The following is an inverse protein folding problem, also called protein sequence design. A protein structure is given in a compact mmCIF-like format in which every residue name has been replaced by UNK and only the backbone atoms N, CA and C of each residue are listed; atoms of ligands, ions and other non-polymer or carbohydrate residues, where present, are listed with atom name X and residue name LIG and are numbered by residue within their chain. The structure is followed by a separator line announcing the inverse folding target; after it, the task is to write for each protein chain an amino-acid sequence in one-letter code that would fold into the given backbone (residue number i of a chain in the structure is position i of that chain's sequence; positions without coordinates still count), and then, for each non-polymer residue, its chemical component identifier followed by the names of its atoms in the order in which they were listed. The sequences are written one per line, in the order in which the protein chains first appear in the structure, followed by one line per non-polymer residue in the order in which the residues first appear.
data_IF_332303091383
#
_entry.id   IF_332303091383
#
_cell.length_a   1.000
_cell.length_b   1.000
_cell.length_c   1.000
_cell.angle_alpha   90.00
_cell.angle_beta   90.00
_cell.angle_gamma   90.00
#
_symmetry.space_group_name_H-M   'P 1'
#
loop_
_entity.id
_entity.type
_entity.pdbx_description
1 polymer ?
#
# COMPACT_ATOMS: atom_id res chain seq x y z
N UNK A 1 3.32 -50.56 25.93
CA UNK A 1 4.10 -49.53 25.81
C UNK A 1 4.55 -49.38 23.98
N UNK A 2 3.61 -50.59 23.15
CA UNK A 2 4.10 -50.04 21.69
C UNK A 2 3.39 -48.79 20.87
N UNK A 3 2.20 -48.09 21.58
CA UNK A 3 1.42 -47.38 20.84
C UNK A 3 2.09 -45.86 21.06
N UNK A 4 2.55 -45.88 22.06
CA UNK A 4 3.49 -44.47 22.36
C UNK A 4 4.41 -44.01 21.37
N UNK A 5 5.16 -45.20 21.21
CA UNK A 5 6.58 -44.93 19.83
C UNK A 5 6.09 -45.14 18.93
N UNK A 6 4.97 -45.51 18.57
CA UNK A 6 4.29 -45.42 16.85
C UNK A 6 3.65 -43.66 16.64
N UNK A 7 3.20 -43.44 17.87
CA UNK A 7 2.49 -41.79 17.92
C UNK A 7 3.78 -40.72 18.06
N UNK A 8 4.95 -41.36 18.31
CA UNK A 8 6.27 -40.49 18.39
C UNK A 8 6.77 -40.54 17.24
N UNK A 9 7.16 -41.80 16.29
CA UNK A 9 7.25 -41.10 14.90
C UNK A 9 6.46 -40.79 13.98
N UNK A 10 5.12 -40.58 14.21
CA UNK A 10 4.15 -40.01 13.08
C UNK A 10 4.22 -38.56 13.36
N UNK A 11 4.31 -38.24 14.37
CA UNK A 11 4.53 -36.68 14.95
C UNK A 11 6.10 -36.22 14.43
N UNK A 12 7.01 -37.15 13.96
CA UNK A 12 7.90 -36.46 13.59
C UNK A 12 7.51 -36.51 11.79
N UNK A 13 7.30 -37.06 11.54
CA UNK A 13 6.76 -36.75 10.05
C UNK A 13 5.90 -35.90 9.91
N UNK A 14 4.57 -35.80 10.36
CA UNK A 14 4.17 -34.43 10.19
C UNK A 14 4.87 -33.27 10.79
N UNK A 15 5.57 -33.22 11.52
CA UNK A 15 6.73 -31.77 11.43
C UNK A 15 7.46 -31.56 10.42
N UNK A 16 7.72 -32.80 9.94
CA UNK A 16 8.42 -32.92 8.30
C UNK A 16 7.65 -32.48 7.20
N UNK A 17 6.52 -32.97 7.28
CA UNK A 17 5.57 -32.44 5.99
C UNK A 17 5.10 -30.86 6.36
N UNK A 18 5.14 -30.49 8.09
CA UNK A 18 4.51 -29.09 7.69
C UNK A 18 5.71 -27.83 7.60
N UNK A 19 7.08 -28.52 7.65
CA UNK A 19 8.14 -27.73 7.81
C UNK A 19 7.98 -28.01 6.47
N UNK A 20 8.00 -28.80 5.39
CA UNK A 20 8.17 -28.91 3.87
C UNK A 20 7.19 -28.25 2.87
N UNK A 21 6.22 -27.89 3.17
CA UNK A 21 5.33 -27.10 2.53
C UNK A 21 5.43 -25.79 3.34
N UNK A 22 5.70 -25.54 4.54
CA UNK A 22 6.91 -24.22 4.45
C UNK A 22 7.61 -23.52 3.37
N UNK A 23 8.70 -24.61 3.66
CA UNK A 23 9.94 -23.94 2.85
C UNK A 23 9.35 -24.28 1.31
N UNK A 24 8.77 -24.81 0.60
CA UNK A 24 8.31 -24.18 -0.55
C UNK A 24 7.46 -23.31 -0.80
N UNK A 25 6.41 -22.87 -0.08
CA UNK A 25 5.23 -21.62 0.27
C UNK A 25 6.63 -20.52 -0.32
N UNK A 26 7.62 -20.50 1.16
CA UNK A 26 8.53 -19.56 1.49
C UNK A 26 9.49 -19.68 -0.06
N UNK A 27 10.23 -20.82 -0.33
CA UNK A 27 10.96 -20.79 -1.25
C UNK A 27 10.54 -20.33 -3.02
N UNK A 28 9.08 -20.94 -3.22
CA UNK A 28 8.19 -19.48 -4.28
C UNK A 28 8.30 -18.49 -4.03
N UNK A 29 8.22 -17.85 -2.72
CA UNK A 29 8.13 -16.26 -2.74
C UNK A 29 8.94 -15.68 -2.65
N UNK A 30 10.38 -15.92 -2.43
CA UNK A 30 11.58 -15.68 -2.41
C UNK A 30 11.95 -15.56 -3.74
N UNK A 31 11.77 -16.85 -4.51
CA UNK A 31 12.53 -16.68 -6.13
C UNK A 31 11.22 -15.84 -6.82
N UNK A 32 10.02 -15.80 -6.59
CA UNK A 32 9.26 -14.92 -7.52
C UNK A 32 9.90 -12.92 -7.14
N UNK A 33 10.26 -12.93 -5.74
CA UNK A 33 10.73 -11.26 -5.89
C UNK A 33 11.88 -11.29 -5.89
N UNK A 34 12.94 -12.07 -6.52
CA UNK A 34 14.14 -11.79 -7.55
C UNK A 34 13.73 -11.86 -8.50
N UNK A 35 12.74 -12.61 -9.27
CA UNK A 35 12.30 -12.42 -10.40
C UNK A 35 11.67 -11.16 -11.17
N UNK A 36 10.78 -10.80 -9.83
CA UNK A 36 10.54 -9.32 -9.94
C UNK A 36 11.37 -8.35 -10.08
N UNK A 37 12.31 -8.52 -9.48
CA UNK A 37 13.25 -7.38 -9.39
C UNK A 37 14.46 -7.26 -10.58
N UNK A 38 14.57 -8.71 -11.09
CA UNK A 38 15.36 -8.74 -12.21
C UNK A 38 14.56 -8.13 -13.82
N UNK A 39 13.20 -8.18 -13.80
CA UNK A 39 12.12 -7.64 -14.35
C UNK A 39 12.37 -6.22 -14.28
N UNK A 40 12.40 -5.79 -13.33
CA UNK A 40 11.95 -3.94 -12.99
C UNK A 40 13.38 -3.51 -13.81
N UNK A 41 14.85 -4.42 -13.48
CA UNK A 41 15.69 -3.56 -14.31
C UNK A 41 15.99 -3.88 -15.48
N UNK A 42 15.20 -5.21 -16.36
CA UNK A 42 15.00 -5.00 -17.52
C UNK A 42 14.26 -4.19 -18.26
N UNK A 43 12.90 -3.49 -17.70
CA UNK A 43 11.95 -2.47 -17.77
C UNK A 43 13.00 -1.24 -17.87
N UNK A 44 14.04 -0.70 -16.72
CA UNK A 44 14.20 0.39 -16.36
C UNK A 44 15.41 0.54 -18.10
N UNK A 45 16.56 -0.63 -18.17
CA UNK A 45 17.19 -0.71 -19.11
C UNK A 45 16.42 -0.44 -20.55
N UNK A 46 15.04 -1.08 -20.76
CA UNK A 46 14.47 -0.81 -21.65
C UNK A 46 13.78 0.75 -21.90
N UNK A 47 13.42 1.44 -20.72
CA UNK A 47 13.17 2.70 -21.08
C UNK A 47 14.48 3.86 -21.33
N UNK A 48 15.44 3.52 -20.25
CA UNK A 48 16.72 4.09 -20.94
C UNK A 48 17.02 4.71 -22.63
N UNK A 49 16.77 3.11 -23.21
CA UNK A 49 16.95 2.55 -24.04
C UNK A 49 16.13 4.03 -25.70
N UNK A 50 15.31 3.21 -25.15
CA UNK A 50 13.85 4.19 -25.31
C UNK A 50 13.59 5.94 -25.18
N UNK A 51 14.07 6.43 -24.23
CA UNK A 51 14.68 7.97 -24.29
C UNK A 51 15.45 7.97 -24.87
N UNK A 52 16.90 7.65 -25.10
CA UNK A 52 17.91 7.84 -25.96
C UNK A 52 17.79 8.65 -27.40
N UNK A 53 16.61 6.99 -27.70
CA UNK A 53 16.35 7.33 -28.92
C UNK A 53 15.60 8.56 -29.11
N UNK A 54 14.99 8.74 -28.15
CA UNK A 54 13.81 9.67 -28.36
C UNK A 54 14.63 11.67 -28.45
N UNK A 55 15.30 11.49 -27.71
CA UNK A 55 16.27 12.98 -27.83
C UNK A 55 17.14 13.08 -28.93
N UNK A 56 17.48 12.04 -29.08
CA UNK A 56 18.23 11.75 -31.02
C UNK A 56 16.84 12.46 -31.94
N UNK A 57 16.26 11.93 -31.83
CA UNK A 57 14.50 12.82 -32.90
C UNK A 57 14.13 14.06 -32.74
N UNK A 58 14.21 14.52 -31.10
CA UNK A 58 13.62 15.69 -31.32
C UNK A 58 14.49 16.99 -31.77
N UNK A 59 15.57 16.91 -32.51
CA UNK A 59 16.20 18.05 -32.74
C UNK A 59 16.48 18.24 -34.08
N UNK A 60 15.36 17.29 -34.83
CA UNK A 60 15.74 17.59 -36.26
C UNK A 60 13.68 18.18 -36.44
N UNK A 61 12.76 18.37 -35.68
CA UNK A 61 12.04 19.23 -35.98
C UNK A 61 11.18 20.26 -35.19
N UNK A 62 12.08 21.36 -35.24
CA UNK A 62 11.79 22.63 -34.54
C UNK A 62 12.19 23.70 -35.59
N UNK A 63 12.12 23.69 -36.35
CA UNK A 63 12.01 24.95 -37.39
C UNK A 63 10.64 25.60 -38.00
N UNK A 64 10.31 26.81 -37.58
CA UNK A 64 8.71 26.97 -38.32
C UNK A 64 7.42 27.13 -37.50
N UNK A 65 6.99 27.29 -36.77
CA UNK A 65 5.67 28.12 -37.17
C UNK A 65 5.08 29.13 -35.92
N UNK A 66 5.10 30.46 -36.10
CA UNK A 66 4.33 31.11 -35.23
C UNK A 66 2.99 30.81 -35.95
N UNK A 67 1.83 31.14 -34.72
CA UNK A 67 1.17 32.72 -34.94
C UNK A 67 0.29 33.19 -33.88
N UNK A 68 -0.31 33.73 -33.56
CA UNK A 68 -0.57 35.21 -33.28
C UNK A 68 -1.25 35.69 -32.37
N UNK A 69 -1.14 36.81 -31.35
CA UNK A 69 -1.79 37.27 -29.85
C UNK A 69 -3.42 37.17 -30.20
N UNK A 70 -4.27 36.89 -29.44
CA UNK A 70 -5.51 37.07 -29.39
C UNK A 70 -6.14 36.52 -28.29
N UNK A 71 -6.18 37.77 -27.03
CA UNK A 71 -6.74 37.41 -25.94
C UNK A 71 -6.72 37.00 -24.48
N UNK A 72 -6.09 37.75 -23.79
CA UNK A 72 -6.61 37.52 -22.26
C UNK A 72 -8.11 37.29 -21.88
N UNK A 73 -8.53 36.58 -20.99
CA UNK A 73 -8.28 36.51 -19.97
C UNK A 73 -8.77 35.22 -19.32
N UNK A 74 -9.11 33.94 -20.32
CA UNK A 74 -9.76 33.07 -19.51
C UNK A 74 -8.69 31.56 -19.32
N UNK A 75 -7.87 31.69 -21.00
CA UNK A 75 -7.32 30.43 -21.07
C UNK A 75 -5.55 30.38 -20.06
N UNK A 76 -5.65 31.41 -19.34
CA UNK A 76 -4.74 31.71 -18.48
C UNK A 76 -4.78 30.78 -16.93
N UNK A 77 -6.07 30.64 -16.43
CA UNK A 77 -6.92 30.24 -15.23
C UNK A 77 -6.78 28.76 -15.40
N UNK A 78 -7.11 28.45 -16.77
CA UNK A 78 -7.34 26.79 -17.87
C UNK A 78 -5.67 26.39 -17.44
N UNK A 79 -5.08 26.71 -18.03
CA UNK A 79 -3.53 26.43 -18.03
C UNK A 79 -2.73 26.52 -16.32
N UNK A 80 -2.75 27.14 -15.62
CA UNK A 80 -2.58 27.30 -14.09
C UNK A 80 -3.13 26.03 -13.82
N UNK A 81 -4.37 26.06 -13.59
CA UNK A 81 -5.14 25.13 -13.08
C UNK A 81 -5.03 23.51 -13.40
N UNK A 82 -4.45 23.18 -14.76
CA UNK A 82 -3.88 22.26 -15.01
C UNK A 82 -2.47 22.16 -14.77
N UNK A 83 -1.67 22.43 -14.78
CA UNK A 83 -0.64 22.96 -13.88
C UNK A 83 -0.43 22.66 -12.55
N UNK A 84 -1.66 22.84 -11.86
CA UNK A 84 -1.78 22.47 -10.45
C UNK A 84 -2.08 21.07 -10.27
N UNK A 85 -3.13 20.49 -11.08
CA UNK A 85 -3.51 19.30 -11.19
C UNK A 85 -2.37 18.53 -11.63
N UNK A 86 -1.35 18.48 -12.56
CA UNK A 86 -0.78 17.77 -13.21
C UNK A 86 0.75 17.39 -12.24
N UNK A 87 0.93 18.73 -11.45
CA UNK A 87 1.35 18.85 -9.82
C UNK A 87 0.90 17.65 -9.01
N UNK A 88 -0.16 18.27 -8.69
CA UNK A 88 -1.14 16.84 -7.89
C UNK A 88 -0.61 15.76 -8.09
N UNK A 89 -1.16 15.24 -9.35
CA UNK A 89 -1.36 13.28 -9.74
C UNK A 89 0.40 13.10 -9.70
N UNK A 90 1.20 14.17 -10.02
CA UNK A 90 2.98 13.64 -10.28
C UNK A 90 3.36 13.28 -8.67
N UNK A 91 2.89 14.24 -7.78
CA UNK A 91 3.45 14.25 -6.92
C UNK A 91 2.76 12.94 -5.93
N UNK A 92 1.02 12.67 -6.29
CA UNK A 92 0.32 11.83 -5.80
C UNK A 92 1.31 10.21 -6.52
N UNK A 93 1.44 10.37 -7.44
CA UNK A 93 2.31 8.96 -8.25
C UNK A 93 3.61 8.63 -7.68
N UNK A 94 4.29 10.22 -7.69
CA UNK A 94 5.48 9.83 -6.53
C UNK A 94 5.78 8.93 -5.26
N UNK A 95 4.48 9.65 -4.60
CA UNK A 95 4.10 8.86 -3.53
C UNK A 95 3.56 7.48 -3.34
N UNK A 96 3.13 6.70 -4.45
CA UNK A 96 2.48 5.55 -4.50
C UNK A 96 3.82 4.73 -5.33
N UNK A 97 4.67 5.75 -5.84
CA UNK A 97 5.83 4.40 -6.23
C UNK A 97 6.62 4.38 -5.31
N UNK A 98 7.33 5.22 -3.99
CA UNK A 98 7.95 4.96 -3.00
C UNK A 98 6.97 4.04 -2.02
N UNK A 99 5.80 4.24 -1.72
CA UNK A 99 4.92 3.17 -1.22
C UNK A 99 4.79 2.07 -1.34
N UNK A 100 5.22 1.88 -2.83
CA UNK A 100 5.11 0.60 -2.96
C UNK A 100 6.35 -0.26 -2.82
N UNK A 101 6.98 0.51 -3.04
CA UNK A 101 8.35 -0.02 -3.18
C UNK A 101 9.07 -0.39 -1.42
N UNK A 102 8.78 0.30 -0.69
CA UNK A 102 8.76 -0.08 0.70
C UNK A 102 7.69 -0.83 1.26
N UNK A 103 6.92 -0.67 0.86
CA UNK A 103 5.58 -2.27 1.06
C UNK A 103 6.09 -3.51 0.78
N UNK A 104 6.52 -3.75 -0.55
CA UNK A 104 7.20 -4.56 -0.94
C UNK A 104 8.16 -5.09 -0.39
N UNK A 105 9.20 -4.74 0.66
CA UNK A 105 10.73 -4.76 1.27
C UNK A 105 10.03 -5.39 2.67
N UNK A 106 9.01 -4.26 2.70
CA UNK A 106 8.62 -4.80 4.48
C UNK A 106 8.04 -6.37 4.47
N UNK A 107 7.18 -6.59 3.30
CA UNK A 107 6.55 -7.66 3.66
C UNK A 107 7.77 -8.72 3.75
N UNK A 108 8.56 -8.43 2.43
CA UNK A 108 9.34 -9.73 2.23
C UNK A 108 10.29 -10.17 3.94
N UNK A 109 10.88 -9.19 4.56
CA UNK A 109 11.31 -8.95 5.82
C UNK A 109 10.19 -9.68 6.78
N UNK A 110 9.40 -9.40 6.63
CA UNK A 110 8.04 -9.94 7.46
C UNK A 110 8.05 -11.41 7.66
N UNK A 111 7.69 -11.71 6.04
CA UNK A 111 7.61 -13.52 5.75
C UNK A 111 8.89 -14.00 6.40
N UNK A 112 10.18 -13.14 5.66
CA UNK A 112 11.76 -13.84 6.46
C UNK A 112 11.14 -13.97 8.07
N UNK A 113 10.90 -13.39 8.78
CA UNK A 113 10.96 -13.22 10.21
C UNK A 113 10.42 -14.28 10.99
N UNK A 114 8.71 -14.43 9.93
CA UNK A 114 7.36 -15.38 10.69
C UNK A 114 8.39 -16.77 10.09
N UNK A 115 9.21 -17.03 9.12
CA UNK A 115 9.98 -18.59 8.89
C UNK A 115 10.71 -18.39 10.34
N UNK A 116 11.77 -17.65 10.71
CA UNK A 116 12.66 -17.85 11.75
C UNK A 116 12.21 -17.69 12.56
N UNK A 117 11.34 -17.20 13.13
CA UNK A 117 10.68 -17.27 14.66
C UNK A 117 10.02 -18.94 14.53
N UNK A 118 9.40 -19.34 13.15
CA UNK A 118 8.78 -20.98 13.39
C UNK A 118 9.96 -21.98 13.44
N UNK A 119 11.08 -21.52 12.78
CA UNK A 119 12.25 -22.32 12.58
C UNK A 119 12.97 -22.26 14.28
N UNK A 120 12.81 -21.36 14.51
CA UNK A 120 13.52 -20.85 16.45
C UNK A 120 12.80 -21.93 17.22
N UNK A 121 11.23 -21.84 17.14
CA UNK A 121 10.13 -22.62 18.08
C UNK A 121 10.54 -24.12 17.74
N UNK A 122 10.28 -24.30 16.77
CA UNK A 122 10.64 -25.79 16.55
C UNK A 122 11.65 -26.62 17.15
N UNK A 123 12.88 -25.78 16.72
CA UNK A 123 14.33 -26.17 17.08
C UNK A 123 14.68 -25.86 18.94
N UNK A 124 14.20 -25.03 19.12
CA UNK A 124 14.00 -24.93 20.71
C UNK A 124 13.20 -26.00 21.49
N UNK A 125 11.77 -26.50 20.76
CA UNK A 125 11.00 -27.31 21.11
C UNK A 125 11.65 -28.48 21.37
N UNK A 126 12.47 -28.99 20.19
CA UNK A 126 12.86 -30.28 20.02
C UNK A 126 13.97 -30.39 20.88
N UNK A 127 14.94 -29.30 21.31
CA UNK A 127 15.54 -28.97 22.74
C UNK A 127 15.57 -29.52 23.72
N UNK A 128 14.55 -29.15 23.81
CA UNK A 128 14.03 -28.88 25.36
C UNK A 128 13.39 -30.10 25.62
N UNK A 129 12.55 -31.08 24.82
CA UNK A 129 12.25 -32.15 24.65
C UNK A 129 13.31 -33.74 24.51
N UNK A 130 14.83 -33.07 24.17
CA UNK A 130 16.11 -33.77 24.53
C UNK A 130 16.05 -34.26 25.56
N UNK A 131 16.93 -35.91 26.28
CA UNK A 131 17.38 -35.81 27.34
C UNK A 131 18.18 -34.57 28.07
N UNK A 132 19.66 -33.92 27.09
CA UNK A 132 20.28 -32.92 27.21
C UNK A 132 19.16 -31.49 28.10
N UNK A 133 18.22 -31.56 27.35
CA UNK A 133 17.57 -30.29 27.50
C UNK A 133 16.46 -29.91 28.70
N UNK A 134 16.35 -31.23 29.61
CA UNK A 134 15.38 -31.31 30.40
C UNK A 134 15.50 -30.18 31.80
N UNK A 135 16.50 -29.97 31.94
CA UNK A 135 17.13 -29.62 33.02
C UNK A 135 16.69 -27.96 32.53
N UNK A 136 16.88 -27.53 31.62
CA UNK A 136 17.15 -25.86 31.10
C UNK A 136 15.06 -25.53 30.67
N UNK A 137 14.48 -26.13 30.94
CA UNK A 137 12.94 -25.99 30.60
C UNK A 137 12.66 -24.72 31.50
N UNK A 138 12.99 -24.63 32.81
CA UNK A 138 12.44 -23.48 33.36
C UNK A 138 13.22 -22.54 32.48
N UNK A 139 14.34 -22.35 32.22
CA UNK A 139 15.17 -21.34 31.33
C UNK A 139 14.34 -20.61 30.12
N UNK A 140 14.02 -21.95 29.57
CA UNK A 140 13.08 -21.71 28.13
C UNK A 140 11.51 -21.43 28.34
N UNK A 141 11.15 -21.55 29.47
CA UNK A 141 9.50 -21.00 29.87
C UNK A 141 9.89 -19.87 29.87
N UNK A 142 10.72 -19.24 30.45
CA UNK A 142 10.75 -17.52 31.08
C UNK A 142 11.46 -16.74 29.89
N UNK A 143 12.11 -17.37 28.91
CA UNK A 143 12.43 -16.77 28.23
C UNK A 143 11.25 -16.37 26.88
N UNK A 144 10.46 -17.63 26.72
CA UNK A 144 9.67 -17.80 26.02
C UNK A 144 7.84 -16.85 26.56
N UNK A 145 8.07 -16.76 27.62
CA UNK A 145 7.13 -15.85 28.34
C UNK A 145 6.87 -14.38 28.00
N UNK A 146 8.47 -14.01 28.48
CA UNK A 146 8.89 -12.54 28.23
C UNK A 146 9.32 -12.51 26.68
N UNK A 147 9.46 -13.39 25.56
CA UNK A 147 9.23 -13.40 23.93
C UNK A 147 7.95 -12.94 23.53
N UNK A 148 6.47 -14.14 23.93
CA UNK A 148 5.44 -13.64 24.20
C UNK A 148 4.67 -12.73 24.80
N UNK A 149 5.19 -12.23 25.48
CA UNK A 149 4.45 -10.95 25.94
C UNK A 149 4.54 -10.03 25.34
N UNK A 150 6.57 -9.62 24.64
CA UNK A 150 6.61 -8.63 23.97
C UNK A 150 6.03 -8.50 22.43
N UNK A 151 5.24 -9.64 22.25
CA UNK A 151 5.31 -10.07 20.93
C UNK A 151 3.41 -9.81 21.18
N UNK A 152 3.33 -9.92 21.98
CA UNK A 152 1.72 -10.02 22.00
C UNK A 152 1.34 -8.36 22.38
N UNK A 153 2.43 -7.63 22.42
CA UNK A 153 2.15 -5.61 22.73
C UNK A 153 2.54 -5.20 21.67
N UNK A 154 3.67 -5.55 20.88
CA UNK A 154 3.80 -5.06 19.55
C UNK A 154 2.56 -5.50 18.55
N UNK A 155 2.11 -6.68 18.75
CA UNK A 155 1.04 -7.00 17.85
C UNK A 155 -0.70 -6.07 18.13
N UNK A 156 -0.90 -5.67 19.50
CA UNK A 156 -1.80 -4.69 20.07
C UNK A 156 -1.63 -3.34 19.53
N UNK A 157 -0.10 -3.12 19.79
CA UNK A 157 0.35 -1.73 19.10
C UNK A 157 0.13 -1.78 17.41
N UNK A 158 0.15 -2.37 16.92
CA UNK A 158 0.14 -2.83 15.50
C UNK A 158 -1.16 -2.58 14.85
N UNK A 159 -2.03 -3.21 15.95
CA UNK A 159 -3.14 -3.35 15.50
C UNK A 159 -4.22 -2.32 15.80
N UNK A 160 -4.18 -1.79 16.90
CA UNK A 160 -4.24 -0.16 17.08
C UNK A 160 -3.84 0.96 16.58
N UNK A 161 -3.13 0.79 15.78
CA UNK A 161 -2.28 2.14 14.99
C UNK A 161 -2.89 1.56 13.23
N UNK A 162 -3.46 0.25 13.52
CA UNK A 162 -4.01 0.09 11.94
C UNK A 162 -5.42 0.64 11.95
N UNK A 163 -5.83 0.27 13.06
CA UNK A 163 -7.55 0.47 12.92
C UNK A 163 -7.64 2.29 13.23
N UNK A 164 -6.71 2.78 13.66
CA UNK A 164 -6.40 4.00 13.58
C UNK A 164 -6.66 5.10 12.35
N UNK A 165 -5.47 3.84 11.71
CA UNK A 165 -4.75 4.32 9.65
C UNK A 165 -6.40 4.31 9.24
N UNK A 166 -6.82 3.12 9.39
CA UNK A 166 -8.33 2.92 8.69
C UNK A 166 -9.35 3.84 8.97
N UNK A 167 -9.58 4.05 9.82
CA UNK A 167 -10.47 5.02 10.71
C UNK A 167 -10.29 6.32 9.94
N UNK A 168 -8.82 6.90 9.64
CA UNK A 168 -8.40 8.03 9.12
C UNK A 168 -8.37 8.29 7.15
N UNK A 169 -7.92 6.43 7.14
CA UNK A 169 -7.92 6.87 5.51
C UNK A 169 -9.57 6.29 5.16
N UNK A 170 -10.88 6.28 5.90
CA UNK A 170 -11.93 6.08 5.71
C UNK A 170 -12.54 7.27 5.52
N UNK A 171 -12.58 8.75 6.49
CA UNK A 171 -12.38 9.82 6.91
C UNK A 171 -11.71 10.64 5.68
N UNK A 172 -10.62 10.37 5.35
CA UNK A 172 -10.08 10.80 3.83
C UNK A 172 -10.46 11.02 2.93
N UNK A 173 -11.08 9.62 2.62
CA UNK A 173 -11.56 8.90 1.45
C UNK A 173 -12.87 9.77 0.69
N UNK A 174 -13.66 10.54 2.01
CA UNK A 174 -15.16 10.72 2.37
C UNK A 174 -15.08 12.45 1.51
N UNK A 175 -13.70 13.13 1.71
CA UNK A 175 -13.40 14.61 1.42
C UNK A 175 -13.42 14.90 -0.36
N UNK A 176 -12.87 14.10 -1.44
CA UNK A 176 -12.19 14.28 -2.49
C UNK A 176 -13.45 14.06 -2.95
N UNK A 177 -14.22 12.72 -3.36
CA UNK A 177 -15.12 12.10 -3.89
C UNK A 177 -16.28 13.47 -3.68
N UNK A 178 -16.59 14.07 -2.92
CA UNK A 178 -17.26 15.40 -2.29
C UNK A 178 -16.84 16.22 -3.40
N UNK A 179 -15.35 16.57 -3.60
CA UNK A 179 -15.09 17.73 -4.25
C UNK A 179 -15.28 17.54 -5.84
N UNK A 180 -14.78 16.10 -6.19
CA UNK A 180 -14.84 15.68 -7.56
C UNK A 180 -16.84 15.87 -8.08
N UNK A 181 -17.44 15.75 -7.13
CA UNK A 181 -18.89 15.75 -7.46
C UNK A 181 -18.90 17.07 -7.62
N UNK A 182 -19.16 18.22 -6.78
CA UNK A 182 -19.47 19.57 -7.01
C UNK A 182 -18.46 20.03 -8.29
N UNK A 183 -17.39 19.84 -8.55
CA UNK A 183 -16.79 20.23 -9.80
C UNK A 183 -17.72 19.20 -11.10
N UNK A 184 -18.12 18.45 -10.76
CA UNK A 184 -18.75 17.79 -12.09
C UNK A 184 -20.48 18.18 -12.46
N UNK A 185 -20.60 18.78 -10.93
CA UNK A 185 -22.09 19.18 -10.97
C UNK A 185 -21.85 21.02 -11.60
N UNK A 186 -20.93 21.84 -10.85
CA UNK A 186 -20.82 22.89 -11.69
C UNK A 186 -20.71 22.83 -13.37
N UNK A 187 -20.04 21.75 -13.92
CA UNK A 187 -19.59 21.69 -15.25
C UNK A 187 -20.70 21.41 -15.75
N UNK A 188 -21.49 20.80 -15.15
CA UNK A 188 -22.90 20.27 -15.46
C UNK A 188 -24.03 21.10 -15.79
N UNK A 189 -24.12 22.48 -14.25
CA UNK A 189 -24.59 23.33 -14.89
C UNK A 189 -24.37 24.48 -15.67
N UNK A 190 -23.13 24.30 -15.87
CA UNK A 190 -22.63 25.56 -16.45
C UNK A 190 -22.93 25.52 -18.20
N UNK A 191 -22.83 23.86 -18.76
CA UNK A 191 -23.20 23.38 -19.81
C UNK A 191 -25.06 23.90 -20.52
N UNK A 192 -25.49 23.77 -19.06
CA UNK A 192 -26.99 23.90 -19.54
C UNK A 192 -27.38 25.47 -19.73
N UNK A 193 -27.89 25.97 -20.89
CA UNK A 193 -27.79 27.72 -21.38
C UNK A 193 -29.10 28.52 -20.70
N UNK A 194 -29.95 27.08 -19.58
CA UNK A 194 -31.04 27.86 -19.30
C UNK A 194 -30.15 29.08 -18.22
N UNK A 195 -31.10 30.12 -17.94
CA UNK A 195 -30.22 30.91 -16.19
C UNK A 195 -31.08 30.65 -15.46
N UNK A 196 -32.04 30.25 -15.77
CA UNK A 196 -33.55 29.99 -14.60
C UNK A 196 -32.59 28.53 -14.05
N UNK A 197 -32.64 27.34 -14.57
CA UNK A 197 -32.14 26.33 -13.92
C UNK A 197 -30.37 26.16 -13.68
N UNK A 198 -29.85 26.94 -14.11
CA UNK A 198 -28.45 27.61 -13.53
C UNK A 198 -28.69 27.86 -12.22
N UNK A 199 -29.29 28.91 -12.26
CA UNK A 199 -29.89 29.89 -10.61
C UNK A 199 -30.05 28.62 -9.57
N UNK A 200 -31.64 27.78 -10.11
CA UNK A 200 -31.75 26.60 -8.79
C UNK A 200 -30.95 25.53 -9.10
N UNK A 201 -30.23 25.20 -9.84
CA UNK A 201 -29.31 24.38 -9.57
C UNK A 201 -28.13 24.64 -8.87
N UNK A 202 -27.46 25.64 -8.96
CA UNK A 202 -26.75 26.62 -7.70
C UNK A 202 -27.05 26.73 -6.52
N UNK A 203 -28.44 27.00 -6.21
CA UNK A 203 -28.70 27.49 -5.10
C UNK A 203 -28.87 25.74 -4.12
N UNK A 204 -29.22 24.83 -4.77
CA UNK A 204 -29.42 23.66 -4.53
C UNK A 204 -28.31 22.49 -4.37
N UNK A 205 -26.72 23.10 -4.79
CA UNK A 205 -25.65 22.82 -4.61
C UNK A 205 -25.23 23.22 -3.39
N UNK A 206 -25.76 24.79 -3.24
CA UNK A 206 -25.13 25.28 -1.77
C UNK A 206 -25.28 24.70 -0.87
N UNK A 207 -26.86 24.05 -0.46
CA UNK A 207 -27.53 23.56 0.02
C UNK A 207 -27.18 22.37 0.80
N UNK A 208 -26.81 21.45 -0.52
CA UNK A 208 -25.99 20.10 -0.27
C UNK A 208 -24.72 20.25 0.49
N UNK A 209 -24.43 21.26 0.00
CA UNK A 209 -22.56 21.66 0.54
C UNK A 209 -22.65 21.75 1.92
N UNK A 210 -23.69 23.04 2.21
CA UNK A 210 -23.76 23.50 4.04
C UNK A 210 -24.49 22.03 4.74
N UNK A 211 -24.91 20.99 4.15
CA UNK A 211 -25.92 20.01 4.74
C UNK A 211 -24.56 18.92 5.32
N UNK A 212 -23.09 18.62 3.80
CA UNK A 212 -22.60 17.80 4.11
C UNK A 212 -21.05 18.41 5.09
N UNK A 213 -20.89 19.50 5.11
CA UNK A 213 -20.46 20.09 6.30
C UNK A 213 -21.12 19.74 7.29
N UNK A 214 -22.31 20.44 7.54
CA UNK A 214 -22.84 20.36 8.94
C UNK A 214 -22.98 18.47 9.81
N UNK A 215 -22.72 17.97 8.34
CA UNK A 215 -23.05 16.20 9.09
C UNK A 215 -21.67 15.60 9.56
N UNK A 216 -20.46 15.99 8.76
CA UNK A 216 -19.45 15.62 8.83
C UNK A 216 -18.79 16.60 10.48
N UNK A 217 -18.81 17.81 10.64
CA UNK A 217 -18.83 18.11 11.84
C UNK A 217 -19.62 17.41 13.29
N UNK A 218 -20.81 17.34 12.93
CA UNK A 218 -21.20 16.49 13.90
C UNK A 218 -21.02 15.06 14.23
N UNK A 219 -20.43 14.61 13.41
CA UNK A 219 -19.64 13.13 13.88
C UNK A 219 -18.61 13.33 14.38
N UNK A 220 -17.88 14.20 15.03
CA UNK A 220 -17.16 14.59 15.92
C UNK A 220 -17.07 14.53 17.56
N UNK A 221 -18.63 14.68 17.68
CA UNK A 221 -18.89 14.64 19.07
C UNK A 221 -19.11 12.60 19.34
#
# INVERSE_FOLDING_TARGET
MSVIFESLIEMDKIGLFLGAAAITIVSKSIAEYFRRKEVSRQIAEAEERAFRTSKNGKQVASHQSKPPKKQVDDVGKDEEMKNLFNLYTKQVEGYQHETRRRANSSFFFAILSMIGGLIFVFWGGSFILSSEGADYVVAGASISAIGGGISAYITKTFLDVHKLSLTQLNRYFKQPVINEHILMAQRLTNDVDDPSFKRESYEKLIVSINQLIIETNNIKQ
#
